data_IF_425063943571
#
_entry.id   IF_425063943571
#
_cell.length_a   1.000
_cell.length_b   1.000
_cell.length_c   1.000
_cell.angle_alpha   90.00
_cell.angle_beta   90.00
_cell.angle_gamma   90.00
#
_symmetry.space_group_name_H-M   'P 1'
#
loop_
_entity.id
_entity.type
_entity.pdbx_description
1 polymer ?
#
# COMPACT_ATOMS: atom_id res chain seq x y z
N UNK A 1 -11.44 11.81 -13.74
CA UNK A 1 -10.19 10.01 -14.34
C UNK A 1 -9.39 10.34 -14.95
N UNK A 2 -9.68 11.49 -16.34
CA UNK A 2 -8.26 11.24 -17.16
C UNK A 2 -7.18 11.80 -16.29
N UNK A 3 -6.97 13.09 -15.70
CA UNK A 3 -6.12 13.26 -14.76
C UNK A 3 -5.80 12.43 -13.76
N UNK A 4 -6.24 11.94 -13.40
CA UNK A 4 -5.98 10.64 -12.26
C UNK A 4 -5.46 9.40 -13.00
N UNK A 5 -5.82 9.18 -14.04
CA UNK A 5 -5.23 7.98 -15.21
C UNK A 5 -3.69 8.56 -15.62
N UNK A 6 -3.55 10.03 -15.76
CA UNK A 6 -2.53 10.78 -16.05
C UNK A 6 -1.33 10.60 -14.91
N UNK A 7 -1.86 10.82 -13.62
CA UNK A 7 -0.90 10.90 -12.42
C UNK A 7 -0.48 9.17 -12.21
N UNK A 8 -1.01 8.38 -12.35
CA UNK A 8 -0.93 7.12 -12.28
C UNK A 8 -0.28 6.09 -13.46
N UNK A 9 0.67 7.06 -14.49
CA UNK A 9 0.66 6.49 -16.06
C UNK A 9 2.02 5.30 -15.81
N UNK A 10 2.66 5.91 -14.70
CA UNK A 10 3.88 4.93 -14.50
C UNK A 10 3.56 3.90 -14.34
N UNK A 11 2.92 3.35 -13.84
CA UNK A 11 2.49 1.57 -13.86
C UNK A 11 1.78 0.67 -15.31
N UNK A 12 1.96 2.15 -16.75
CA UNK A 12 1.66 0.84 -17.58
C UNK A 12 3.04 0.92 -18.60
N UNK A 13 4.07 1.65 -17.83
CA UNK A 13 5.38 1.50 -18.65
C UNK A 13 6.12 0.13 -18.57
N UNK A 14 6.93 -0.08 -19.34
CA UNK A 14 7.67 -1.54 -19.50
C UNK A 14 8.61 -1.45 -17.88
N UNK A 15 8.67 -2.73 -17.80
CA UNK A 15 8.91 -3.04 -16.50
C UNK A 15 10.15 -2.59 -16.03
N UNK A 16 11.22 -2.64 -16.84
CA UNK A 16 12.50 -1.70 -16.13
C UNK A 16 12.22 0.04 -15.83
N UNK A 17 11.48 0.40 -16.41
CA UNK A 17 11.03 1.99 -16.29
C UNK A 17 10.18 1.99 -14.45
N UNK A 18 9.46 0.97 -14.48
CA UNK A 18 8.06 1.45 -14.01
C UNK A 18 9.15 0.56 -12.75
N UNK A 19 10.20 -0.40 -12.58
CA UNK A 19 10.50 -0.82 -11.08
C UNK A 19 11.33 0.01 -10.87
N UNK A 20 11.82 1.15 -11.44
CA UNK A 20 13.12 2.38 -11.63
C UNK A 20 12.00 3.55 -11.02
N UNK A 21 10.75 3.69 -11.40
CA UNK A 21 9.87 4.91 -10.28
C UNK A 21 9.53 4.67 -9.53
N UNK A 22 9.28 3.24 -9.38
CA UNK A 22 8.60 2.70 -7.56
C UNK A 22 9.55 2.73 -6.81
N UNK A 23 11.09 2.60 -7.22
CA UNK A 23 12.25 2.69 -6.60
C UNK A 23 12.30 4.08 -5.95
N UNK A 24 12.08 5.31 -6.73
CA UNK A 24 12.14 6.33 -6.50
C UNK A 24 11.54 7.10 -5.60
N UNK A 25 9.92 6.93 -5.91
CA UNK A 25 8.95 7.08 -4.74
C UNK A 25 8.72 6.36 -3.49
N UNK A 26 9.48 4.96 -3.61
CA UNK A 26 9.51 4.31 -2.09
C UNK A 26 10.75 5.37 -1.10
N UNK A 27 11.54 6.01 -2.07
CA UNK A 27 12.64 6.37 -1.73
C UNK A 27 12.16 7.80 -0.98
N UNK A 28 11.45 8.84 -1.96
CA UNK A 28 11.18 9.90 -1.36
C UNK A 28 9.80 9.57 -0.13
N UNK A 29 8.84 8.46 -0.17
CA UNK A 29 8.08 8.13 0.98
C UNK A 29 9.36 8.13 2.65
N UNK A 30 10.32 7.05 2.28
CA UNK A 30 11.05 6.84 3.32
C UNK A 30 11.83 7.75 4.16
N UNK A 31 12.39 8.79 3.26
CA UNK A 31 12.76 10.22 3.26
C UNK A 31 11.67 11.03 4.44
N UNK A 32 10.39 11.36 4.17
CA UNK A 32 9.44 12.08 4.67
C UNK A 32 9.12 11.40 5.96
N UNK A 33 9.28 9.26 5.92
CA UNK A 33 8.79 9.11 7.09
C UNK A 33 10.05 9.33 8.30
N UNK A 34 10.86 9.28 7.60
CA UNK A 34 12.61 9.61 8.64
C UNK A 34 12.41 11.14 8.91
N UNK A 35 12.05 12.10 7.86
CA UNK A 35 11.59 13.54 8.54
C UNK A 35 10.36 14.02 9.69
N UNK A 36 9.39 13.16 9.46
CA UNK A 36 8.65 13.17 10.44
C UNK A 36 8.55 12.54 11.98
N UNK A 37 9.71 11.35 11.39
CA UNK A 37 9.79 10.10 12.92
C UNK A 37 10.95 11.72 13.62
N UNK A 38 12.12 12.30 13.18
CA UNK A 38 13.01 13.12 13.57
C UNK A 38 12.32 15.00 14.62
N UNK A 39 11.34 15.20 13.63
CA UNK A 39 10.77 16.50 13.74
C UNK A 39 9.35 16.11 14.79
N UNK A 40 8.61 14.70 14.64
CA UNK A 40 7.43 15.49 15.15
C UNK A 40 7.37 14.21 16.01
N UNK A 41 8.07 13.49 16.20
CA UNK A 41 8.01 12.20 17.30
C UNK A 41 7.36 11.18 16.91
N UNK A 42 6.38 10.76 16.18
CA UNK A 42 5.38 10.57 15.42
C UNK A 42 6.47 9.01 14.80
N UNK A 43 5.66 8.14 14.84
CA UNK A 43 5.77 6.94 14.11
C UNK A 43 4.98 6.56 12.91
N UNK A 44 5.99 6.84 11.64
CA UNK A 44 5.41 6.87 10.25
C UNK A 44 4.53 5.36 10.24
N UNK A 45 4.04 5.13 9.03
CA UNK A 45 3.10 4.34 8.29
C UNK A 45 4.15 2.93 7.79
N UNK A 46 3.77 2.50 7.52
CA UNK A 46 4.49 1.13 7.05
C UNK A 46 4.90 1.43 5.85
N UNK A 47 4.34 2.11 5.27
CA UNK A 47 4.92 2.67 3.21
C UNK A 47 5.70 3.77 3.79
N UNK A 48 5.99 4.22 4.34
CA UNK A 48 6.81 5.36 4.81
C UNK A 48 8.41 5.00 5.57
N UNK A 49 8.12 3.86 6.72
CA UNK A 49 8.99 3.12 7.22
C UNK A 49 10.01 2.13 6.41
N UNK A 50 11.39 2.74 6.52
CA UNK A 50 12.30 2.28 5.57
C UNK A 50 12.44 0.52 6.15
N UNK A 51 12.17 0.28 7.16
CA UNK A 51 12.42 -1.25 8.19
C UNK A 51 11.60 -1.83 7.04
N UNK A 52 10.55 -1.86 6.67
CA UNK A 52 9.41 -2.47 5.74
C UNK A 52 9.10 -2.37 4.16
N UNK A 53 11.09 -1.79 3.68
CA UNK A 53 11.39 -2.03 2.30
C UNK A 53 10.84 -3.50 1.43
N UNK A 54 11.10 -4.22 1.90
CA UNK A 54 11.02 -6.10 1.70
C UNK A 54 9.64 -5.84 1.20
N UNK A 55 8.38 -5.37 2.05
CA UNK A 55 6.97 -5.17 1.99
C UNK A 55 6.68 -4.84 0.44
N UNK A 56 7.51 -3.60 -0.34
CA UNK A 56 7.52 -2.92 -1.12
C UNK A 56 6.42 -3.45 -2.52
N UNK A 57 7.19 -4.99 -2.78
CA UNK A 57 6.40 -5.65 -3.67
C UNK A 57 4.84 -5.75 -3.51
N UNK A 58 4.54 -6.18 -2.20
CA UNK A 58 2.99 -6.72 -1.65
C UNK A 58 2.32 -5.30 -1.91
N UNK A 59 3.02 -4.27 -1.28
CA UNK A 59 2.06 -2.90 -1.36
C UNK A 59 1.80 -2.49 -2.55
N UNK A 60 2.61 -2.35 -3.68
CA UNK A 60 2.67 -2.16 -5.31
C UNK A 60 1.39 -2.87 -6.48
N UNK A 61 1.29 -4.52 -5.92
CA UNK A 61 -0.02 -5.07 -5.89
C UNK A 61 -0.75 -4.73 -5.46
N UNK A 62 -1.18 -4.14 -4.00
CA UNK A 62 -2.46 -3.63 -3.69
C UNK A 62 -2.56 -2.49 -4.47
N UNK A 63 -2.01 -1.90 -4.57
CA UNK A 63 -2.03 -0.06 -5.22
C UNK A 63 -2.67 -0.60 -6.18
N UNK A 64 -1.91 -1.53 -7.53
CA UNK A 64 -2.46 -1.78 -8.59
C UNK A 64 -3.98 -2.29 -8.94
N UNK A 65 -4.05 -3.24 -7.57
CA UNK A 65 -5.77 -3.49 -7.43
C UNK A 65 -6.28 -2.73 -7.10
N UNK A 66 -6.62 -1.85 -6.34
CA UNK A 66 -7.47 -1.05 -5.50
C UNK A 66 -7.42 0.22 -6.35
N UNK A 67 -6.58 0.68 -7.43
CA UNK A 67 -6.55 2.13 -7.74
C UNK A 67 -6.34 1.92 -9.52
N UNK A 68 -5.51 1.41 -10.33
CA UNK A 68 -4.32 1.44 -11.05
C UNK A 68 -5.52 0.69 -11.93
N UNK A 69 -5.82 -1.10 -11.73
CA UNK A 69 -6.52 -1.92 -12.69
C UNK A 69 -8.06 -1.42 -13.04
N UNK A 70 -8.74 -0.53 -11.76
CA UNK A 70 -10.06 -0.14 -12.08
C UNK A 70 -10.09 1.03 -13.24
N UNK A 71 -9.15 1.82 -12.89
CA UNK A 71 -8.98 3.24 -13.68
C UNK A 71 -8.94 2.40 -15.33
N UNK A 72 -7.76 2.05 -15.57
CA UNK A 72 -7.16 1.59 -17.24
C UNK A 72 -8.30 0.40 -17.45
N UNK A 73 -8.86 0.05 -16.73
CA UNK A 73 -10.08 -1.17 -17.69
C UNK A 73 -11.19 -0.65 -17.69
N UNK A 74 -11.68 0.63 -16.72
CA UNK A 74 -12.91 1.51 -17.55
C UNK A 74 -12.06 2.38 -18.71
N UNK A 75 -10.68 2.61 -18.78
CA UNK A 75 -10.64 3.81 -19.75
C UNK A 75 -10.27 2.70 -21.22
N UNK A 76 -10.20 1.44 -21.14
CA UNK A 76 -10.08 0.09 -22.54
C UNK A 76 -11.83 -0.30 -22.55
N UNK A 77 -12.13 -0.47 -21.34
CA UNK A 77 -14.49 -0.60 -21.93
C UNK A 77 -14.88 0.99 -22.62
N UNK A 78 -14.06 2.04 -22.77
CA UNK A 78 -14.46 3.44 -23.60
C UNK A 78 -14.21 3.40 -24.73
N UNK A 79 -12.68 3.38 -24.59
CA UNK A 79 -11.79 3.25 -26.38
C UNK A 79 -11.06 2.16 -26.34
N UNK A 80 -11.42 1.50 -27.08
CA UNK A 80 -10.43 0.06 -27.03
C UNK A 80 -9.07 0.68 -27.66
N UNK A 81 -8.92 1.97 -28.15
CA UNK A 81 -7.32 1.72 -28.44
C UNK A 81 -6.91 2.08 -27.23
N UNK A 82 -6.96 2.39 -25.83
CA UNK A 82 -6.16 2.38 -24.78
C UNK A 82 -6.22 1.01 -24.08
N UNK A 83 -6.36 -0.13 -24.85
CA UNK A 83 -5.71 -1.42 -24.20
C UNK A 83 -4.11 -1.91 -23.85
N UNK A 84 -3.62 -1.18 -24.36
CA UNK A 84 -2.39 -1.20 -23.90
C UNK A 84 -2.12 -0.59 -22.62
N UNK A 85 -2.81 0.09 -22.40
CA UNK A 85 -2.29 0.91 -20.92
C UNK A 85 -2.74 -0.14 -19.96
N UNK A 86 -3.97 -1.06 -20.43
CA UNK A 86 -4.17 -1.89 -19.60
C UNK A 86 -3.41 -3.29 -19.21
N UNK A 87 -3.30 -3.38 -20.38
CA UNK A 87 -2.44 -4.58 -20.17
C UNK A 87 -0.80 -4.42 -20.03
N UNK A 88 -0.38 -3.19 -19.92
CA UNK A 88 0.76 -2.70 -19.41
C UNK A 88 0.49 -2.93 -17.40
N UNK A 89 -0.11 -2.06 -17.14
CA UNK A 89 -0.72 -2.47 -16.04
C UNK A 89 -0.95 -3.58 -15.02
N UNK A 90 -1.83 -4.50 -16.07
CA UNK A 90 -1.53 -6.14 -15.86
C UNK A 90 -0.54 -6.76 -15.60
N UNK A 91 0.50 -6.61 -16.78
CA UNK A 91 1.79 -6.91 -16.65
C UNK A 91 2.48 -6.32 -15.75
N UNK A 92 2.81 -5.41 -15.19
CA UNK A 92 3.48 -4.98 -14.04
C UNK A 92 2.97 -5.37 -12.53
N UNK A 93 1.69 -6.12 -12.70
CA UNK A 93 1.10 -6.34 -11.71
C UNK A 93 1.71 -8.21 -11.31
N UNK A 94 2.00 -8.44 -12.19
CA UNK A 94 1.83 -10.14 -12.59
C UNK A 94 3.92 -9.77 -11.91
N UNK A 95 4.41 -9.10 -12.96
CA UNK A 95 5.24 -8.88 -11.94
C UNK A 95 6.15 -8.99 -10.86
N UNK A 96 4.89 -7.59 -9.89
CA UNK A 96 5.04 -7.37 -8.71
C UNK A 96 5.25 -8.99 -7.71
N UNK A 97 4.01 -9.29 -8.55
CA UNK A 97 3.15 -10.96 -7.97
C UNK A 97 4.45 -11.65 -7.47
N UNK A 98 5.10 -11.79 -8.74
CA UNK A 98 6.25 -13.47 -8.70
C UNK A 98 7.11 -12.55 -7.94
N UNK A 99 7.58 -11.14 -7.31
CA UNK A 99 8.59 -11.15 -6.32
C UNK A 99 7.54 -10.75 -5.65
N UNK A 100 6.82 -10.93 -4.98
CA UNK A 100 6.24 -11.23 -3.90
C UNK A 100 6.35 -12.82 -3.46
N UNK A 101 5.92 -13.86 -4.30
CA UNK A 101 5.64 -14.79 -4.67
C UNK A 101 7.34 -15.85 -4.09
N UNK A 102 8.44 -15.25 -4.92
CA UNK A 102 9.42 -15.16 -4.63
C UNK A 102 10.29 -15.27 -3.24
N UNK A 103 9.80 -13.87 -2.96
CA UNK A 103 10.20 -13.65 -1.50
C UNK A 103 9.63 -14.44 -0.12
N UNK A 104 8.44 -15.44 -0.48
CA UNK A 104 7.63 -16.34 0.61
C UNK A 104 8.22 -17.73 0.25
N UNK A 105 8.57 -17.86 -0.95
CA UNK A 105 9.16 -19.41 -1.03
C UNK A 105 11.03 -19.28 -0.38
N UNK A 106 11.58 -17.94 -0.69
CA UNK A 106 12.87 -18.32 0.46
C UNK A 106 12.79 -18.00 1.54
N UNK A 107 11.84 -17.44 2.22
CA UNK A 107 11.41 -17.60 3.38
C UNK A 107 11.23 -18.86 4.45
N UNK A 108 10.44 -19.63 3.53
CA UNK A 108 10.17 -20.92 3.86
C UNK A 108 10.83 -21.94 3.86
N UNK A 109 11.90 -21.62 2.63
CA UNK A 109 13.15 -22.64 3.07
C UNK A 109 14.00 -22.18 3.80
N UNK A 110 14.42 -21.19 4.06
CA UNK A 110 15.20 -21.11 5.58
C UNK A 110 14.65 -21.66 6.52
N UNK A 111 13.12 -21.69 6.85
CA UNK A 111 13.07 -22.35 7.96
C UNK A 111 12.78 -24.06 7.75
N UNK A 112 13.04 -24.47 6.98
CA UNK A 112 13.68 -25.98 6.63
C UNK A 112 14.73 -26.54 7.41
N UNK A 113 15.30 -25.45 6.83
CA UNK A 113 16.78 -25.77 7.14
C UNK A 113 17.45 -25.21 8.61
N UNK A 114 16.72 -24.89 9.43
CA UNK A 114 16.87 -24.96 10.81
C UNK A 114 16.08 -25.79 11.75
N UNK A 115 15.26 -26.33 11.27
CA UNK A 115 14.67 -27.99 11.76
C UNK A 115 15.75 -28.82 11.73
N UNK A 116 16.42 -28.96 10.31
CA UNK A 116 17.56 -30.57 9.97
C UNK A 116 18.62 -30.25 10.85
N UNK A 117 18.45 -29.71 11.82
CA UNK A 117 20.22 -30.02 13.03
C UNK A 117 19.61 -29.91 14.42
N UNK A 118 18.68 -30.65 15.20
CA UNK A 118 18.49 -30.80 15.92
C UNK A 118 18.13 -32.66 15.75
N UNK A 119 18.68 -33.06 16.12
CA UNK A 119 18.61 -34.84 16.43
C UNK A 119 19.68 -35.44 16.25
N UNK A 120 20.28 -35.42 17.55
CA UNK A 120 21.33 -36.53 18.54
C UNK A 120 21.46 -35.92 20.31
N UNK A 121 20.32 -36.39 20.75
CA UNK A 121 20.76 -36.89 22.23
C UNK A 121 19.56 -37.33 23.09
N UNK A 122 19.84 -38.23 23.75
CA UNK A 122 18.22 -39.27 24.55
C UNK A 122 18.01 -38.15 25.98
N UNK A 123 16.65 -39.06 26.51
CA UNK A 123 16.07 -39.73 27.09
C UNK A 123 15.21 -38.31 28.36
N UNK A 124 14.24 -39.20 28.63
CA UNK A 124 13.59 -39.05 29.68
C UNK A 124 13.35 -38.38 30.81
N UNK A 125 12.40 -37.30 31.31
CA UNK A 125 11.66 -37.69 32.40
C UNK A 125 10.16 -38.12 32.15
N UNK A 126 9.51 -38.58 33.33
CA UNK A 126 7.74 -38.40 33.11
C UNK A 126 7.06 -37.16 34.20
N UNK A 127 6.05 -37.20 33.79
CA UNK A 127 4.63 -36.96 35.17
C UNK A 127 3.82 -35.95 34.81
N UNK A 128 2.54 -36.42 34.58
CA UNK A 128 1.15 -35.85 34.67
C UNK A 128 0.78 -34.61 34.86
N UNK A 129 -0.22 -34.76 34.24
CA UNK A 129 -1.40 -34.27 34.36
C UNK A 129 -1.91 -33.24 35.68
N UNK A 130 -2.93 -32.02 34.90
CA UNK A 130 -4.83 -32.27 35.01
C UNK A 130 -4.68 -30.80 34.06
N UNK A 131 -6.10 -31.11 33.53
CA UNK A 131 -7.31 -30.26 33.63
C UNK A 131 -6.85 -28.92 33.94
N UNK A 132 -7.69 -28.23 32.84
CA UNK A 132 -9.47 -27.82 32.87
C UNK A 132 -9.12 -26.38 31.78
N UNK A 133 -9.43 -26.10 30.48
CA UNK A 133 -10.82 -25.69 30.26
C UNK A 133 -10.92 -24.17 29.99
N UNK A 134 -10.77 -23.67 28.72
CA UNK A 134 -11.39 -22.31 29.03
C UNK A 134 -10.70 -21.06 28.49
N UNK A 135 -11.23 -20.03 27.25
CA UNK A 135 -12.11 -19.58 26.73
C UNK A 135 -11.76 -18.64 25.84
N UNK A 136 -12.48 -18.31 24.60
CA UNK A 136 -12.30 -16.73 23.93
C UNK A 136 -11.55 -16.35 23.19
N UNK A 137 -11.34 -16.41 22.21
CA UNK A 137 -11.75 -15.42 20.73
C UNK A 137 -11.95 -13.84 21.40
N UNK A 138 -11.09 -13.26 20.82
CA UNK A 138 -11.12 -11.45 20.76
C UNK A 138 -10.70 -10.86 19.38
N UNK A 139 -11.38 -10.75 18.90
CA UNK A 139 -11.30 -10.10 17.32
C UNK A 139 -11.79 -8.84 17.83
N UNK A 140 -10.77 -7.66 17.50
CA UNK A 140 -11.76 -6.20 17.34
C UNK A 140 -11.92 -6.09 16.10
N UNK A 141 -12.91 -5.94 15.80
CA UNK A 141 -13.29 -5.33 14.39
C UNK A 141 -12.86 -3.50 15.29
N UNK A 142 -12.88 -3.24 14.28
CA UNK A 142 -13.31 -1.49 14.06
C UNK A 142 -14.01 -0.92 13.15
N UNK A 143 -15.82 -1.03 13.30
CA UNK A 143 -17.12 -0.82 12.86
C UNK A 143 -16.53 0.99 12.84
N UNK A 144 -17.09 1.49 12.14
CA UNK A 144 -17.20 3.05 11.08
C UNK A 144 -18.33 3.75 12.20
N UNK A 145 -17.87 4.62 12.97
CA UNK A 145 -19.24 5.10 13.83
C UNK A 145 -18.88 6.97 12.90
N UNK A 146 -20.36 6.93 12.41
CA UNK A 146 -20.88 8.45 11.97
C UNK A 146 -21.12 9.09 13.23
N UNK A 147 -21.32 10.72 13.31
CA UNK A 147 -21.65 11.42 13.96
C UNK A 147 -22.17 12.18 13.11
N UNK A 148 -23.23 12.53 12.93
CA UNK A 148 -24.26 14.14 12.24
C UNK A 148 -24.56 14.40 13.90
N UNK A 149 -24.69 15.37 13.86
CA UNK A 149 -25.48 16.55 13.81
C UNK A 149 -25.13 17.58 14.87
N UNK A 150 -25.99 19.36 14.55
CA UNK A 150 -26.85 20.17 13.37
C UNK A 150 -26.11 21.71 13.98
N UNK A 151 -26.31 22.36 12.83
CA UNK A 151 -26.34 23.87 12.08
C UNK A 151 -26.41 24.79 13.23
N UNK A 152 -26.50 26.37 12.76
CA UNK A 152 -26.53 27.87 13.28
C UNK A 152 -25.60 28.48 13.62
N UNK A 153 -25.07 29.50 12.93
CA UNK A 153 -25.89 30.38 11.84
C UNK A 153 -25.74 31.93 12.73
N UNK A 154 -25.03 32.67 12.32
CA UNK A 154 -24.99 34.37 12.42
C UNK A 154 -24.13 34.93 11.35
N UNK A 155 -24.45 35.69 11.32
CA UNK A 155 -24.09 36.58 9.73
C UNK A 155 -23.61 37.85 10.05
N UNK A 156 -22.58 38.75 9.69
CA UNK A 156 -22.76 39.99 9.68
C UNK A 156 -21.43 40.09 8.82
N UNK A 157 -21.49 40.74 7.58
CA UNK A 157 -20.70 41.65 6.60
C UNK A 157 -19.70 42.72 7.22
N UNK A 158 -18.33 42.65 6.21
CA UNK A 158 -18.71 44.30 5.38
C UNK A 158 -17.43 43.71 4.71
N UNK A 159 -17.66 44.24 3.25
CA UNK A 159 -16.99 45.07 2.51
C UNK A 159 -15.11 44.58 2.33
N UNK A 160 -14.54 44.59 1.08
CA UNK A 160 -14.78 45.31 -0.19
C UNK A 160 -13.64 44.98 -0.76
N UNK A 161 -14.26 45.42 -2.01
CA UNK A 161 -13.70 44.54 -3.80
C UNK A 161 -12.48 45.51 -3.76
N UNK A 162 -11.51 44.17 -5.07
CA UNK A 162 -10.94 44.95 -6.35
C UNK A 162 -10.81 43.37 -7.38
N UNK A 163 -11.59 43.72 -7.91
CA UNK A 163 -11.13 43.62 -9.63
C UNK A 163 -10.87 42.25 -10.43
N UNK A 164 -11.27 41.66 -10.84
CA UNK A 164 -11.20 40.80 -12.40
C UNK A 164 -9.86 41.66 -13.40
N UNK A 165 -8.86 40.67 -13.49
CA UNK A 165 -8.47 40.62 -14.79
C UNK A 165 -8.36 39.49 -15.53
N UNK A 166 -9.54 39.38 -16.16
CA UNK A 166 -8.98 38.43 -17.83
C UNK A 166 -8.04 38.25 -18.02
N UNK A 167 -7.48 37.02 -18.41
CA UNK A 167 -8.07 36.09 -19.63
C UNK A 167 -6.69 36.57 -21.04
N UNK A 168 -5.86 35.55 -21.34
CA UNK A 168 -5.45 35.69 -22.97
C UNK A 168 -3.62 36.03 -22.88
N UNK A 169 -3.07 35.40 -23.18
CA UNK A 169 -2.71 35.40 -24.63
C UNK A 169 -1.08 33.96 -24.70
N UNK A 170 -1.14 33.27 -25.39
CA UNK A 170 -0.18 32.37 -26.21
C UNK A 170 0.75 31.80 -24.86
#
# INVERSE_FOLDING_TARGET
MMMTACDVAAITKPWGIQQQVAELVASEFFEQGDLERFQLNSEPIPMMDRKHKDELPKMQVGFIDFICTPVYKLFYDLEPCLKPLYDGCVNNRNNWQAMVDKSNEEAMNESKKTTSKEGNSEANNKNNSSSEEGDKLITPERNISQTRDPTSGVNNKNKEDKKSKTCSIL
#
